data_IF_812337350104
#
_entry.id   IF_812337350104
#
_cell.length_a   1.000
_cell.length_b   1.000
_cell.length_c   1.000
_cell.angle_alpha   90.00
_cell.angle_beta   90.00
_cell.angle_gamma   90.00
#
_symmetry.space_group_name_H-M   'P 1'
#
loop_
_entity.id
_entity.type
_entity.pdbx_description
1 polymer ?
#
# COMPACT_ATOMS: atom_id res chain seq x y z
N UNK A 1 -25.20 -2.20 11.58
CA UNK A 1 -23.67 -2.22 12.04
C UNK A 1 -23.76 -0.76 11.48
N UNK A 2 -23.77 0.56 12.78
CA UNK A 2 -23.20 1.79 12.91
C UNK A 2 -21.57 2.35 12.93
N UNK A 3 -20.99 2.69 11.68
CA UNK A 3 -19.71 3.32 11.63
C UNK A 3 -19.91 4.64 12.35
N UNK A 4 -19.48 4.85 13.55
CA UNK A 4 -18.82 5.61 14.23
C UNK A 4 -18.10 6.95 13.71
N UNK A 5 -17.86 7.79 13.37
CA UNK A 5 -17.30 9.06 12.79
C UNK A 5 -17.09 9.17 10.95
N UNK A 6 -16.66 10.17 10.21
CA UNK A 6 -16.42 10.27 9.13
C UNK A 6 -16.01 9.48 7.81
N UNK A 7 -15.71 8.42 8.67
CA UNK A 7 -14.54 7.58 8.38
C UNK A 7 -14.40 6.42 7.23
N UNK A 8 -14.67 5.85 5.82
CA UNK A 8 -14.86 4.75 5.46
C UNK A 8 -14.14 3.30 5.73
N UNK A 9 -14.31 2.48 5.98
CA UNK A 9 -13.84 1.18 5.81
C UNK A 9 -13.54 0.85 4.80
N UNK A 10 -12.31 0.01 4.47
CA UNK A 10 -12.00 -0.74 3.32
C UNK A 10 -12.34 -2.12 3.51
N UNK A 11 -12.38 -3.06 2.74
CA UNK A 11 -12.71 -4.62 3.02
C UNK A 11 -11.14 -4.91 2.22
N UNK A 12 -9.86 -4.99 3.32
CA UNK A 12 -8.65 -5.42 2.82
C UNK A 12 -8.64 -6.46 0.96
N UNK A 13 -9.24 -7.15 1.28
CA UNK A 13 -9.21 -8.69 0.39
C UNK A 13 -9.81 -8.65 -1.03
N UNK A 14 -10.87 -7.42 -0.92
CA UNK A 14 -11.40 -6.94 -2.35
C UNK A 14 -10.77 -5.75 -3.11
N UNK A 15 -10.05 -5.19 -1.91
CA UNK A 15 -9.29 -3.65 -2.52
C UNK A 15 -7.50 -4.62 -3.15
N UNK A 16 -7.32 -5.63 -2.57
CA UNK A 16 -6.04 -5.66 -2.90
C UNK A 16 -6.55 -6.94 -4.81
N UNK A 17 -7.61 -7.68 -4.36
CA UNK A 17 -8.31 -8.05 -5.74
C UNK A 17 -8.40 -7.17 -6.38
N UNK A 18 -8.94 -5.65 -6.39
CA UNK A 18 -9.25 -4.79 -7.27
C UNK A 18 -7.43 -4.29 -7.99
N UNK A 19 -7.40 -3.91 -7.17
CA UNK A 19 -5.64 -3.24 -7.02
C UNK A 19 -5.34 -3.75 -8.21
N UNK A 20 -4.89 -5.25 -8.16
CA UNK A 20 -4.79 -6.44 -9.28
C UNK A 20 -4.81 -6.07 -10.82
N UNK A 21 -6.29 -6.12 -10.91
CA UNK A 21 -7.11 -5.29 -11.92
C UNK A 21 -6.01 -4.40 -12.77
N UNK A 22 -5.89 -4.72 -14.10
CA UNK A 22 -4.93 -3.70 -14.95
C UNK A 22 -6.49 -2.33 -15.37
N UNK A 23 -7.55 -2.77 -15.20
CA UNK A 23 -8.44 -1.86 -15.14
C UNK A 23 -9.15 -1.22 -14.28
N UNK A 24 -8.78 -1.38 -12.86
CA UNK A 24 -8.58 -0.63 -11.98
C UNK A 24 -8.26 1.09 -12.05
N UNK A 25 -6.93 1.07 -13.14
CA UNK A 25 -6.50 2.30 -13.67
C UNK A 25 -5.15 2.51 -13.68
N UNK A 26 -4.52 3.54 -13.45
CA UNK A 26 -2.58 3.72 -13.65
C UNK A 26 -2.33 2.91 -13.14
N UNK A 27 -0.60 2.83 -12.92
CA UNK A 27 0.54 2.01 -11.89
C UNK A 27 0.19 2.53 -10.42
N UNK A 28 -0.22 4.07 -10.49
CA UNK A 28 0.02 4.47 -9.24
C UNK A 28 -1.02 4.99 -8.07
N UNK A 29 -2.36 4.80 -9.00
CA UNK A 29 -3.88 4.33 -8.02
C UNK A 29 -3.91 2.79 -7.95
N UNK A 30 -3.61 2.05 -9.07
CA UNK A 30 -3.20 0.81 -8.43
C UNK A 30 -2.01 0.05 -6.99
N UNK A 31 -1.16 0.93 -7.02
CA UNK A 31 0.05 0.81 -5.97
C UNK A 31 -0.80 1.29 -4.61
N UNK A 32 -1.50 2.88 -5.04
CA UNK A 32 -1.85 3.47 -3.77
C UNK A 32 -3.37 2.65 -2.89
N UNK A 33 -4.11 1.58 -3.97
CA UNK A 33 -5.37 0.82 -3.39
C UNK A 33 -4.55 -0.37 -2.69
N UNK A 34 -3.24 -0.92 -2.82
CA UNK A 34 -2.51 -2.06 -2.48
C UNK A 34 -1.68 -1.66 -1.02
N UNK A 35 -1.16 -0.38 -1.62
CA UNK A 35 -1.28 0.21 -0.14
C UNK A 35 -2.12 0.08 1.05
N UNK A 36 -3.16 0.27 0.58
CA UNK A 36 -4.78 0.60 1.53
C UNK A 36 -5.00 -0.58 1.83
N UNK A 37 -4.99 -1.98 1.26
CA UNK A 37 -5.27 -2.74 1.52
C UNK A 37 -4.39 -3.96 2.51
N UNK A 38 -2.53 -3.26 2.57
CA UNK A 38 -1.61 -4.23 2.80
C UNK A 38 -1.06 -3.06 4.34
N UNK A 39 -1.78 -1.95 4.61
CA UNK A 39 -0.87 -1.06 5.62
C UNK A 39 -1.04 -1.63 6.79
N UNK A 40 -0.34 -1.85 7.66
CA UNK A 40 -0.36 -1.65 9.40
C UNK A 40 -1.37 -0.70 9.65
N UNK A 41 -0.96 -0.50 11.09
CA UNK A 41 -1.70 0.38 11.93
C UNK A 41 -1.28 1.58 11.48
N UNK A 42 0.16 2.04 11.55
CA UNK A 42 0.78 3.20 11.34
C UNK A 42 0.90 3.59 9.51
N UNK A 43 0.34 3.01 8.69
CA UNK A 43 0.31 3.28 7.62
C UNK A 43 1.62 2.77 6.66
N UNK A 44 2.50 1.95 6.87
CA UNK A 44 3.20 1.06 6.12
C UNK A 44 2.59 0.21 5.74
N UNK A 45 2.98 -0.14 4.49
CA UNK A 45 2.63 -1.52 3.86
C UNK A 45 3.95 -2.06 2.95
N UNK A 46 4.82 -2.80 3.69
CA UNK A 46 5.98 -3.20 3.37
C UNK A 46 6.22 -4.20 2.45
N UNK A 47 7.04 -4.21 1.81
CA UNK A 47 7.32 -5.28 0.17
C UNK A 47 8.31 -6.05 -0.08
N UNK A 48 8.09 -7.52 0.06
CA UNK A 48 9.76 -7.99 -0.36
C UNK A 48 10.31 -7.43 -1.41
N UNK A 49 11.14 -7.36 -2.11
CA UNK A 49 12.49 -7.13 -3.46
C UNK A 49 11.45 -7.50 -4.57
N UNK A 50 11.75 -6.71 -5.48
CA UNK A 50 10.70 -7.24 -7.01
C UNK A 50 9.39 -7.34 -6.90
N UNK A 51 8.71 -7.63 -5.56
CA UNK A 51 7.07 -7.59 -5.33
C UNK A 51 6.50 -6.52 -6.39
N UNK A 52 6.55 -5.60 -6.21
CA UNK A 52 5.84 -3.89 -6.57
C UNK A 52 6.24 -4.09 -8.57
N UNK A 53 7.11 -4.73 -8.47
CA UNK A 53 7.37 -5.51 -10.48
C UNK A 53 7.04 -6.39 -10.75
N UNK A 54 6.66 -7.32 -10.04
CA UNK A 54 5.73 -8.40 -10.49
C UNK A 54 4.16 -7.79 -10.60
N UNK A 55 3.69 -6.94 -9.37
CA UNK A 55 2.36 -6.61 -9.51
C UNK A 55 1.78 -5.26 -10.62
N UNK A 56 3.04 -4.64 -11.24
CA UNK A 56 2.46 -4.15 -11.77
C UNK A 56 3.23 -4.73 -13.48
N UNK A 57 3.75 -5.63 -13.13
CA UNK A 57 3.99 -6.75 -14.56
C UNK A 57 3.23 -7.10 -15.33
N UNK A 58 3.13 -7.94 -16.12
CA UNK A 58 2.34 -8.12 -17.49
C UNK A 58 2.31 -9.60 -17.17
N UNK A 59 0.67 -10.45 -17.20
CA UNK A 59 0.89 -12.10 -17.31
C UNK A 59 1.33 -12.05 -19.33
N UNK A 60 1.98 -12.97 -19.06
CA UNK A 60 1.85 -13.67 -20.28
C UNK A 60 1.00 -15.05 -20.67
N UNK A 61 -0.01 -14.24 -21.59
CA UNK A 61 -1.08 -15.26 -21.60
C UNK A 61 -0.66 -16.71 -22.06
N UNK A 62 0.15 -16.74 -23.03
CA UNK A 62 0.48 -18.64 -23.26
C UNK A 62 1.05 -19.15 -22.39
N UNK A 63 1.76 -18.40 -21.54
CA UNK A 63 2.77 -19.34 -21.00
C UNK A 63 2.11 -19.26 -18.84
N UNK A 64 1.33 -18.22 -18.91
CA UNK A 64 1.11 -18.08 -17.56
C UNK A 64 2.16 -17.44 -16.39
N UNK A 65 2.92 -16.70 -16.78
CA UNK A 65 4.37 -16.06 -16.31
C UNK A 65 4.00 -15.20 -16.31
N UNK A 66 3.97 -14.19 -15.52
CA UNK A 66 4.32 -12.57 -15.19
C UNK A 66 5.58 -12.37 -15.51
N UNK A 67 5.93 -11.73 -16.64
CA UNK A 67 7.16 -10.72 -16.99
C UNK A 67 7.10 -9.15 -16.08
N UNK A 68 8.36 -9.31 -15.33
CA UNK A 68 7.85 -8.24 -14.66
C UNK A 68 8.23 -6.87 -14.96
N UNK A 69 7.45 -5.74 -14.05
CA UNK A 69 7.46 -4.59 -14.72
C UNK A 69 9.23 -4.22 -14.93
N UNK A 70 9.89 -3.11 -15.19
CA UNK A 70 10.81 -2.30 -15.24
C UNK A 70 10.35 -1.37 -13.53
N UNK A 71 12.28 -1.68 -12.83
CA UNK A 71 12.33 -0.66 -12.04
C UNK A 71 11.99 0.67 -12.34
N UNK A 72 12.17 1.20 -13.29
CA UNK A 72 11.38 2.74 -13.35
C UNK A 72 10.52 2.75 -13.42
N UNK A 73 9.17 2.01 -14.27
CA UNK A 73 8.06 2.04 -13.76
C UNK A 73 7.07 1.97 -12.79
N UNK A 74 8.13 1.34 -11.81
CA UNK A 74 7.61 1.42 -9.75
C UNK A 74 8.20 2.49 -9.36
N UNK A 75 8.98 3.34 -9.66
CA UNK A 75 9.83 4.23 -9.57
C UNK A 75 9.04 5.26 -9.63
N UNK A 76 8.43 5.36 -11.02
CA UNK A 76 7.68 7.10 -11.74
C UNK A 76 5.68 6.38 -11.30
N UNK A 77 5.43 5.37 -10.72
CA UNK A 77 4.10 5.50 -10.06
C UNK A 77 4.09 6.02 -8.87
N UNK A 78 5.11 5.25 -8.24
CA UNK A 78 5.67 6.03 -6.59
C UNK A 78 5.82 7.53 -6.89
N UNK A 79 6.82 7.96 -7.64
CA UNK A 79 6.94 9.63 -7.24
C UNK A 79 5.56 10.39 -8.02
N UNK A 80 4.81 9.65 -8.64
CA UNK A 80 3.65 10.50 -9.55
C UNK A 80 2.49 9.98 -8.45
N UNK A 81 2.57 9.02 -7.42
CA UNK A 81 1.79 9.15 -6.25
C UNK A 81 2.22 10.15 -4.95
N UNK A 82 3.00 10.15 -4.93
CA UNK A 82 3.65 11.46 -3.97
C UNK A 82 2.94 12.14 -4.18
N UNK A 83 3.31 13.28 -5.52
CA UNK A 83 2.78 14.42 -6.04
C UNK A 83 1.38 14.59 -5.99
N UNK A 84 0.43 13.04 -5.84
CA UNK A 84 -0.85 13.32 -5.94
C UNK A 84 -1.13 13.51 -4.29
N UNK A 85 0.00 13.50 -3.48
CA UNK A 85 -0.59 13.36 -1.77
C UNK A 85 -1.06 12.15 -1.64
N UNK A 86 -0.92 11.38 -2.64
CA UNK A 86 -1.31 9.54 -1.86
C UNK A 86 -0.45 9.17 -1.22
N UNK A 87 0.85 9.32 -1.22
CA UNK A 87 1.89 8.67 -0.57
C UNK A 87 2.64 9.90 0.43
N UNK A 88 3.45 9.43 1.36
CA UNK A 88 4.68 10.35 1.93
C UNK A 88 6.23 9.88 1.17
N UNK A 89 6.38 11.09 1.64
CA UNK A 89 8.05 11.51 0.98
C UNK A 89 9.02 10.20 1.47
N UNK A 90 8.48 9.21 2.51
CA UNK A 90 9.68 8.03 2.87
C UNK A 90 9.03 7.33 1.81
N UNK A 91 8.19 7.54 0.67
CA UNK A 91 7.51 6.02 0.19
C UNK A 91 8.79 5.32 -0.68
N UNK A 92 9.05 3.95 -1.00
CA UNK A 92 10.09 3.81 -1.87
C UNK A 92 9.13 2.06 -2.39
N UNK A 93 10.35 1.61 -3.12
CA UNK A 93 9.96 0.30 -3.71
C UNK A 93 9.92 -1.25 -2.56
N UNK A 94 9.81 -0.61 -1.41
CA UNK A 94 10.02 -1.46 -0.28
C UNK A 94 8.97 -1.24 0.60
N UNK A 95 8.49 0.14 0.75
CA UNK A 95 7.69 0.42 1.78
C UNK A 95 7.06 1.71 1.05
N UNK A 96 5.85 1.48 0.94
CA UNK A 96 4.62 2.33 0.82
C UNK A 96 4.15 2.90 1.89
N UNK A 97 4.07 4.45 1.95
CA UNK A 97 4.11 4.87 2.81
C UNK A 97 2.64 5.96 2.78
N UNK A 98 1.41 5.70 3.99
CA UNK A 98 0.10 6.62 3.10
C UNK A 98 0.30 7.96 4.30
N UNK A 99 0.06 8.70 4.08
CA UNK A 99 -0.34 9.61 4.95
C UNK A 99 -1.34 9.51 6.08
N UNK A 100 -1.09 10.69 7.29
CA UNK A 100 -2.22 9.83 8.57
C UNK A 100 -3.52 10.39 8.26
N UNK A 101 -3.23 11.51 7.43
CA UNK A 101 -5.00 12.54 7.06
C UNK A 101 -5.50 11.63 6.25
N UNK A 102 -4.68 10.38 5.61
CA UNK A 102 -5.59 9.84 4.41
C UNK A 102 -6.06 8.29 4.87
N UNK A 103 -5.10 7.88 5.77
CA UNK A 103 -5.45 6.44 6.78
C UNK A 103 -5.56 6.63 8.32
N UNK A 104 -6.03 6.13 8.60
CA UNK A 104 -6.52 5.48 9.98
C UNK A 104 -6.88 4.53 10.23
N UNK A 105 -6.23 3.29 10.76
CA UNK A 105 -6.64 2.18 11.23
C UNK A 105 -6.65 1.75 12.66
N UNK A 106 -7.93 1.60 13.03
CA UNK A 106 -8.08 1.31 14.36
C UNK A 106 -8.20 -0.09 14.67
N UNK A 107 -7.72 -0.58 15.56
CA UNK A 107 -7.80 -2.35 15.97
C UNK A 107 -6.61 -3.18 15.58
N UNK A 108 -6.88 -4.35 14.58
CA UNK A 108 -5.80 -5.18 14.78
C UNK A 108 -4.70 -5.09 13.50
N UNK A 109 -3.73 -5.77 13.95
CA UNK A 109 -2.14 -5.11 12.25
C UNK A 109 -0.77 -4.59 13.24
N UNK A 110 -0.27 -5.15 12.75
CA UNK A 110 1.22 -4.31 13.39
C UNK A 110 1.29 -3.27 13.47
N UNK A 111 2.11 -2.49 14.50
CA UNK A 111 2.55 -1.58 14.83
C UNK A 111 3.78 -0.85 14.13
N UNK A 112 4.41 -1.49 13.54
CA UNK A 112 5.97 -1.43 12.98
C UNK A 112 6.29 -1.43 11.77
N UNK A 113 7.20 -1.26 11.21
CA UNK A 113 7.54 -1.15 10.06
C UNK A 113 9.03 -1.49 10.23
N UNK A 114 9.54 -2.28 9.43
CA UNK A 114 11.07 -2.94 9.85
C UNK A 114 11.92 -2.62 8.67
N UNK A 115 11.44 -1.74 7.46
CA UNK A 115 12.27 -1.03 6.51
C UNK A 115 12.78 0.13 7.19
N UNK A 116 11.14 1.13 7.87
CA UNK A 116 11.76 2.26 8.42
C UNK A 116 12.11 2.03 9.91
N UNK A 117 12.58 1.12 10.13
CA UNK A 117 12.59 0.93 11.96
C UNK A 117 11.25 1.70 12.45
N UNK A 118 10.63 1.93 12.07
CA UNK A 118 9.83 2.37 12.72
C UNK A 118 8.47 1.14 13.77
N UNK A 119 7.94 2.20 15.22
CA UNK A 119 6.96 1.32 16.05
C UNK A 119 6.48 2.38 16.32
N UNK A 120 5.04 2.02 16.76
CA UNK A 120 4.07 2.50 17.93
C UNK A 120 4.74 2.50 19.55
N UNK A 121 5.10 3.19 20.18
CA UNK A 121 5.14 3.03 21.52
C UNK A 121 3.70 2.75 21.90
N UNK A 122 3.76 1.61 22.54
CA UNK A 122 2.27 1.57 23.39
C UNK A 122 2.44 2.47 24.38
N UNK A 123 1.80 3.62 24.20
CA UNK A 123 1.16 4.26 25.34
C UNK A 123 0.34 3.61 26.66
N UNK A 124 0.88 2.76 27.25
CA UNK A 124 -0.01 1.99 28.53
C UNK A 124 -0.57 3.13 28.91
N UNK A 125 -2.02 2.99 28.97
CA UNK A 125 -2.88 3.90 29.94
C UNK A 125 -2.72 3.59 31.60
N UNK A 126 -2.46 4.40 31.75
CA UNK A 126 -2.50 4.73 32.91
C UNK A 126 -3.55 4.06 33.61
N UNK A 127 -4.20 3.21 34.44
CA UNK A 127 -5.39 3.43 34.95
C UNK A 127 -5.02 3.29 36.25
#
# INVERSE_FOLDING_TARGET
MRFAGPWGAVHQTELRRIARSPDAGPGHMRLFMLALAEANQIGHAEFAPNVLREFLGTVNKASGRVKLSAASTVSDAIDKAKRLGMFHEDSCARCLVLPRELFQKAGRGTGSCTYHEARTRQIRPTV
#
